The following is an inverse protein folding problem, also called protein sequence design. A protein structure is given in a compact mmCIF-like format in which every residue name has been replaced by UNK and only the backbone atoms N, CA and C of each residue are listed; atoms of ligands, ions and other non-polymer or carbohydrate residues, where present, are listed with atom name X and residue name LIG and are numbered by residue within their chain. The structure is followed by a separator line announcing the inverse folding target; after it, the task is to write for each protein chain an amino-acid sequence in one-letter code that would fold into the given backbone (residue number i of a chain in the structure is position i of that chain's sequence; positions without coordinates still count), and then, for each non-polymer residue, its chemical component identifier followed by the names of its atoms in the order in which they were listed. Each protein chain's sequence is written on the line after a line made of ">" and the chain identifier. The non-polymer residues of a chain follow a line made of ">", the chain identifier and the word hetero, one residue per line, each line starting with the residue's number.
data_IF_849354149890
#
_entry.id   IF_849354149890
#
_cell.length_a   1.000
_cell.length_b   1.000
_cell.length_c   1.000
_cell.angle_alpha   90.00
_cell.angle_beta   90.00
_cell.angle_gamma   90.00
#
_symmetry.space_group_name_H-M   'P 1'
#
loop_
_entity.id
_entity.type
_entity.pdbx_description
1 polymer ?
#
# COMPACT_ATOMS: atom_id res chain seq x y z
N UNK A 1 -54.88 26.36 18.34
CA UNK A 1 -54.62 24.59 18.37
C UNK A 1 -52.65 24.74 18.46
N UNK A 2 -52.28 25.00 20.08
CA UNK A 2 -50.80 25.20 19.86
C UNK A 2 -50.67 23.67 19.91
N UNK A 3 -49.44 23.01 19.54
CA UNK A 3 -48.86 21.89 19.90
C UNK A 3 -47.54 22.31 20.22
N UNK A 4 -47.07 22.16 21.23
CA UNK A 4 -46.03 21.95 22.13
C UNK A 4 -44.63 21.50 21.63
N UNK A 5 -43.35 21.61 22.17
CA UNK A 5 -41.91 21.11 21.23
C UNK A 5 -41.90 20.16 22.42
N UNK A 6 -41.21 18.96 21.87
CA UNK A 6 -40.81 17.61 22.69
C UNK A 6 -39.56 17.84 22.57
N UNK A 7 -38.91 17.81 23.40
CA UNK A 7 -37.25 16.68 23.64
C UNK A 7 -36.33 16.50 22.51
N UNK A 8 -35.41 16.91 22.55
CA UNK A 8 -34.15 17.24 23.39
C UNK A 8 -33.55 15.95 24.07
N UNK A 9 -32.55 15.72 22.86
CA UNK A 9 -31.37 14.67 23.23
C UNK A 9 -30.36 14.70 22.40
N UNK A 10 -29.70 15.02 23.55
CA UNK A 10 -28.10 15.25 24.27
C UNK A 10 -27.80 14.00 23.97
N UNK A 11 -26.43 13.81 23.28
CA UNK A 11 -25.26 13.06 23.28
C UNK A 11 -25.62 11.49 22.69
N UNK A 12 -25.42 11.61 21.26
CA UNK A 12 -24.24 10.43 21.09
C UNK A 12 -23.34 10.95 19.70
N UNK A 13 -21.78 11.50 20.18
CA UNK A 13 -21.04 11.38 19.14
C UNK A 13 -20.49 10.64 18.66
N UNK A 14 -21.26 10.57 17.17
CA UNK A 14 -20.67 9.81 16.39
C UNK A 14 -19.30 10.19 15.64
N UNK A 15 -18.30 10.16 16.18
CA UNK A 15 -16.94 10.09 15.72
C UNK A 15 -17.00 10.78 14.30
N UNK A 16 -15.96 11.36 14.30
CA UNK A 16 -15.57 12.22 13.21
C UNK A 16 -14.96 10.61 12.52
N UNK A 17 -15.09 9.97 11.88
CA UNK A 17 -14.03 9.07 11.31
C UNK A 17 -13.46 9.56 9.68
N UNK A 18 -13.23 10.24 9.94
CA UNK A 18 -12.12 10.78 9.22
C UNK A 18 -11.91 9.71 7.47
N UNK A 19 -12.89 10.09 6.81
CA UNK A 19 -13.09 9.47 5.42
C UNK A 19 -11.85 10.37 4.46
N UNK A 20 -10.48 9.21 5.33
CA UNK A 20 -9.28 9.11 4.40
C UNK A 20 -9.15 7.02 4.16
N UNK A 21 -10.27 6.81 3.72
CA UNK A 21 -10.69 5.44 4.01
C UNK A 21 -10.26 4.76 2.19
N UNK A 22 -10.12 5.78 1.14
CA UNK A 22 -9.80 5.28 -0.16
C UNK A 22 -8.42 5.01 -0.91
N UNK A 23 -7.70 5.96 -0.18
CA UNK A 23 -6.50 5.98 -0.69
C UNK A 23 -5.25 4.92 -0.01
N UNK A 24 -5.46 4.59 1.09
CA UNK A 24 -4.57 4.55 2.26
C UNK A 24 -4.44 2.60 2.15
N UNK A 25 -5.43 2.16 1.76
CA UNK A 25 -5.18 0.78 1.37
C UNK A 25 -4.06 0.31 0.73
N UNK A 26 -3.79 1.24 -0.36
CA UNK A 26 -2.77 1.20 -1.85
C UNK A 26 -1.40 1.53 -1.33
N UNK A 27 -1.07 2.47 -0.35
CA UNK A 27 0.02 3.11 0.23
C UNK A 27 0.64 2.54 0.71
N UNK A 28 0.07 1.61 1.83
CA UNK A 28 0.34 0.73 2.61
C UNK A 28 1.03 -0.16 2.42
N UNK A 29 0.68 -1.04 1.33
CA UNK A 29 1.02 -1.82 0.24
C UNK A 29 2.41 -1.67 -0.49
N UNK A 30 2.37 -0.26 -0.95
CA UNK A 30 3.40 -0.01 -1.57
C UNK A 30 4.71 0.69 -0.59
N UNK A 31 4.37 1.10 0.17
CA UNK A 31 5.39 1.19 1.40
C UNK A 31 6.10 -0.02 2.01
N UNK A 32 4.96 -0.89 1.96
CA UNK A 32 5.52 -2.38 2.52
C UNK A 32 6.35 -3.05 1.45
N UNK A 33 6.11 -3.08 0.20
CA UNK A 33 6.85 -3.71 -1.25
C UNK A 33 8.01 -2.91 -1.28
N UNK A 34 7.80 -1.02 -1.16
CA UNK A 34 9.41 -0.88 -1.50
C UNK A 34 10.41 -0.98 0.06
N UNK A 35 9.70 -0.65 0.97
CA UNK A 35 10.28 -1.67 2.44
C UNK A 35 11.32 -2.79 2.21
N UNK A 36 10.06 -3.83 1.81
CA UNK A 36 10.85 -4.96 1.23
C UNK A 36 12.35 -5.17 0.11
N UNK A 37 12.09 -4.13 -0.63
CA UNK A 37 12.67 -4.01 -1.72
C UNK A 37 14.33 -3.38 -1.31
N UNK A 38 13.87 -2.64 -0.34
CA UNK A 38 15.09 -1.50 0.11
C UNK A 38 16.21 -2.42 1.32
N UNK A 39 15.49 -3.31 2.03
CA UNK A 39 15.67 -3.92 3.33
C UNK A 39 16.87 -4.99 2.85
N UNK A 40 16.81 -5.37 1.55
CA UNK A 40 17.94 -6.11 0.91
C UNK A 40 18.08 -6.03 -0.69
N UNK A 41 18.97 -6.22 -1.22
CA UNK A 41 18.94 -6.05 -2.51
C UNK A 41 19.35 -7.57 -3.13
N UNK A 42 18.54 -8.38 -2.46
CA UNK A 42 18.18 -9.82 -2.87
C UNK A 42 16.69 -9.77 -3.91
N UNK A 43 17.35 -10.51 -4.84
CA UNK A 43 16.35 -11.27 -5.81
C UNK A 43 15.12 -11.27 -5.45
N UNK A 44 14.10 -10.16 -5.91
CA UNK A 44 12.93 -9.70 -5.43
C UNK A 44 11.46 -10.12 -7.02
N UNK A 45 10.85 -10.93 -6.49
CA UNK A 45 9.98 -11.29 -7.82
C UNK A 45 8.13 -11.08 -6.88
N UNK A 46 7.63 -11.34 -7.70
CA UNK A 46 6.03 -10.87 -7.06
C UNK A 46 5.91 -11.64 -6.62
N UNK A 47 6.15 -13.07 -6.60
CA UNK A 47 6.05 -14.43 -5.07
C UNK A 47 6.50 -14.03 -4.01
N UNK A 48 8.07 -13.65 -4.42
CA UNK A 48 8.52 -13.06 -3.07
C UNK A 48 7.93 -12.08 -2.25
N UNK A 49 7.54 -11.01 -2.68
CA UNK A 49 6.93 -10.02 -2.17
C UNK A 49 5.67 -9.92 -2.03
N UNK A 50 4.43 -11.09 -2.37
CA UNK A 50 3.13 -11.36 -2.21
C UNK A 50 3.78 -12.68 -0.61
N UNK A 51 4.52 -13.11 -0.64
CA UNK A 51 5.01 -13.85 0.87
C UNK A 51 5.16 -12.91 1.86
N UNK A 52 6.09 -11.95 1.45
CA UNK A 52 6.22 -10.59 2.22
C UNK A 52 5.18 -10.26 2.94
N UNK A 53 4.29 -9.88 2.03
CA UNK A 53 2.98 -9.23 2.16
C UNK A 53 1.66 -10.20 3.19
N UNK A 54 2.04 -11.30 2.96
CA UNK A 54 1.18 -12.40 3.68
C UNK A 54 1.84 -12.48 5.35
N UNK A 55 3.10 -12.35 5.02
CA UNK A 55 4.09 -12.09 6.60
C UNK A 55 3.62 -11.28 7.36
N UNK A 56 3.38 -10.36 6.34
CA UNK A 56 2.37 -9.17 7.43
C UNK A 56 0.86 -8.70 7.65
N UNK A 57 0.33 -10.32 7.34
CA UNK A 57 -0.84 -10.43 7.35
C UNK A 57 -1.66 -9.39 6.20
N UNK A 58 -1.12 -8.75 5.33
CA UNK A 58 -1.53 -8.47 3.99
C UNK A 58 -1.35 -9.48 2.62
N UNK A 59 -1.61 -10.49 2.75
CA UNK A 59 -1.33 -11.48 2.10
C UNK A 59 -2.96 -11.58 1.40
N UNK A 60 -3.07 -11.18 0.16
CA UNK A 60 -3.83 -11.76 -0.90
C UNK A 60 -4.90 -10.12 -0.85
N UNK A 61 -4.23 -9.15 0.00
CA UNK A 61 -4.80 -7.78 -0.42
C UNK A 61 -5.18 -7.19 -1.81
N UNK A 62 -4.18 -7.89 -2.56
CA UNK A 62 -3.62 -6.99 -3.62
C UNK A 62 -2.96 -7.56 -5.05
N UNK A 63 -3.15 -7.26 -5.90
CA UNK A 63 -2.75 -7.72 -6.91
C UNK A 63 -0.96 -7.10 -6.97
N UNK A 64 -0.21 -7.95 -6.28
CA UNK A 64 1.18 -7.52 -6.54
C UNK A 64 1.88 -7.26 -7.54
N UNK A 65 1.94 -7.76 -8.97
CA UNK A 65 2.01 -7.95 -10.31
C UNK A 65 1.57 -6.42 -10.40
N UNK A 66 0.46 -6.02 -10.51
CA UNK A 66 0.00 -4.62 -10.71
C UNK A 66 0.37 -3.78 -10.09
N UNK A 67 0.38 -3.74 -8.38
CA UNK A 67 1.52 -2.37 -8.35
C UNK A 67 2.45 -2.76 -8.16
N UNK A 68 3.16 -3.54 -8.60
CA UNK A 68 4.45 -3.15 -8.88
C UNK A 68 4.98 -2.47 -10.41
N UNK A 69 4.06 -3.04 -11.12
CA UNK A 69 3.74 -2.07 -12.29
C UNK A 69 3.64 -0.52 -12.04
N UNK A 70 2.48 -0.23 -10.92
CA UNK A 70 2.67 0.92 -10.64
C UNK A 70 3.70 1.94 -10.46
N UNK A 71 4.69 1.21 -9.37
CA UNK A 71 5.39 1.43 -8.89
C UNK A 71 6.38 1.69 -9.70
N UNK A 72 6.61 0.86 -10.87
CA UNK A 72 7.33 1.12 -11.71
C UNK A 72 7.22 2.07 -12.96
N UNK A 73 5.98 2.17 -13.25
CA UNK A 73 5.68 3.54 -14.06
C UNK A 73 5.84 4.81 -13.60
N UNK A 74 5.39 5.04 -11.73
CA UNK A 74 5.93 6.06 -10.92
C UNK A 74 7.68 6.27 -11.06
N UNK A 75 8.37 5.47 -11.50
CA UNK A 75 10.11 4.98 -11.17
C UNK A 75 10.62 4.98 -9.95
N UNK A 76 9.65 4.35 -9.44
CA UNK A 76 9.98 3.99 -7.43
C UNK A 76 10.52 2.35 -7.64
N UNK A 77 10.21 1.73 -9.07
CA UNK A 77 10.59 0.53 -8.72
C UNK A 77 11.47 0.88 -10.30
N UNK A 78 12.41 -0.64 -10.50
CA UNK A 78 12.97 -1.04 -11.80
C UNK A 78 12.32 -2.33 -11.88
N UNK A 79 11.36 -2.89 -13.00
CA UNK A 79 11.29 -4.35 -13.36
C UNK A 79 12.56 -4.67 -14.58
N UNK A 80 13.40 -5.72 -14.12
CA UNK A 80 13.97 -6.24 -14.69
C UNK A 80 13.87 -7.20 -15.46
N UNK A 81 13.81 -7.89 -16.64
CA UNK A 81 13.49 -9.10 -17.27
C UNK A 81 14.25 -10.06 -16.61
N UNK A 82 14.51 -10.93 -16.05
CA UNK A 82 15.15 -12.45 -16.10
C UNK A 82 14.82 -13.42 -17.07
N UNK A 83 16.48 -14.29 -17.03
CA UNK A 83 16.11 -15.42 -17.54
C UNK A 83 14.90 -16.36 -18.09
N UNK A 84 13.46 -16.10 -17.22
CA UNK A 84 12.63 -16.44 -17.13
C UNK A 84 11.35 -15.34 -17.55
N UNK A 85 11.12 -14.56 -18.02
CA UNK A 85 9.90 -13.53 -19.03
C UNK A 85 8.45 -13.62 -17.53
N UNK A 86 8.19 -14.80 -17.44
CA UNK A 86 7.18 -15.07 -16.22
C UNK A 86 7.56 -14.68 -14.99
N UNK A 87 8.92 -14.71 -13.98
CA UNK A 87 9.44 -13.95 -13.17
C UNK A 87 10.09 -13.14 -13.58
N UNK A 88 9.99 -11.94 -13.73
CA UNK A 88 10.66 -10.36 -13.66
C UNK A 88 11.41 -10.02 -12.27
N UNK A 89 12.78 -9.87 -12.51
CA UNK A 89 13.21 -9.21 -10.94
C UNK A 89 12.51 -7.81 -10.68
N UNK A 90 12.56 -7.31 -9.33
CA UNK A 90 12.12 -6.49 -8.73
C UNK A 90 12.93 -5.69 -7.98
N UNK A 91 13.66 -4.30 -8.40
CA UNK A 91 14.58 -3.80 -7.59
C UNK A 91 14.31 -2.37 -7.21
N UNK A 92 14.21 -1.97 -5.54
CA UNK A 92 14.01 -0.61 -5.62
C UNK A 92 14.97 0.22 -6.41
N UNK A 93 14.52 1.79 -6.95
CA UNK A 93 15.29 3.14 -7.45
C UNK A 93 15.93 3.99 -6.36
N UNK A 94 16.57 4.68 -6.74
CA UNK A 94 17.21 5.88 -5.50
C UNK A 94 16.06 6.93 -5.15
N UNK A 95 14.86 7.10 -6.47
CA UNK A 95 13.46 8.24 -6.46
C UNK A 95 12.90 7.00 -5.14
N UNK A 96 12.43 5.56 -5.70
CA UNK A 96 11.68 5.01 -4.49
C UNK A 96 12.36 4.81 -3.17
N UNK A 97 13.62 4.88 -3.01
CA UNK A 97 14.14 4.74 -0.99
C UNK A 97 14.01 6.11 -0.88
N UNK A 98 13.83 7.61 -2.01
CA UNK A 98 13.85 8.69 -1.29
C UNK A 98 12.33 9.20 -0.88
N UNK A 99 11.33 8.49 -1.66
CA UNK A 99 9.60 8.35 -1.58
C UNK A 99 9.53 7.40 -0.43
N UNK A 100 10.45 6.20 0.15
CA UNK A 100 9.86 6.23 1.43
C UNK A 100 10.50 6.40 2.38
N UNK A 101 11.78 7.19 2.28
CA UNK A 101 12.20 8.13 3.77
C UNK A 101 11.15 9.33 3.68
N UNK A 102 10.55 10.02 3.16
CA UNK A 102 9.42 10.71 3.00
C UNK A 102 8.01 10.68 3.91
N UNK A 103 8.01 9.05 3.70
CA UNK A 103 6.89 8.01 4.74
C UNK A 103 7.39 7.47 5.18
N UNK A 104 8.35 7.04 5.80
CA UNK A 104 9.16 5.70 6.78
C UNK A 104 8.31 6.83 8.71
#
# INVERSE_FOLDING_TARGET
>A
MEARPAAGYDGMGFLKLRSTGRATMSEDIQIAILKSLSASEKNWNWYTLDRALSAQGRGGQCNVAQIATLLSEQGLITISPNENPAMPMYSITENGRRWLEGRA
#
